data_IF_602267738603
#
_entry.id   IF_602267738603
#
_cell.length_a   1.000
_cell.length_b   1.000
_cell.length_c   1.000
_cell.angle_alpha   90.00
_cell.angle_beta   90.00
_cell.angle_gamma   90.00
#
_symmetry.space_group_name_H-M   'P 1'
#
loop_
_entity.id
_entity.type
_entity.pdbx_description
1 polymer ?
#
# COMPACT_ATOMS: atom_id res chain seq x y z
N UNK A 1 -4.76 -68.67 41.04
CA UNK A 1 -5.09 -67.69 41.78
C UNK A 1 -5.57 -66.88 40.85
N UNK A 2 -6.70 -66.88 40.69
CA UNK A 2 -7.44 -65.72 39.72
C UNK A 2 -7.21 -64.30 40.42
N UNK A 3 -6.87 -63.40 39.46
CA UNK A 3 -7.25 -62.25 39.62
C UNK A 3 -7.83 -61.52 38.32
N UNK A 4 -9.18 -61.35 37.90
CA UNK A 4 -9.65 -60.70 36.89
C UNK A 4 -9.35 -59.02 37.38
N UNK A 5 -9.60 -58.45 36.26
CA UNK A 5 -9.04 -56.94 36.31
C UNK A 5 -10.24 -56.37 35.23
N UNK A 6 -10.95 -55.75 36.41
CA UNK A 6 -12.71 -55.51 35.26
C UNK A 6 -12.12 -53.62 34.67
N UNK A 7 -12.49 -53.87 33.11
CA UNK A 7 -12.78 -53.06 32.80
C UNK A 7 -13.50 -52.18 32.67
N UNK A 8 -13.41 -51.11 33.08
CA UNK A 8 -14.76 -49.83 33.08
C UNK A 8 -14.41 -49.13 32.12
N UNK A 9 -15.53 -49.26 31.73
CA UNK A 9 -16.29 -48.04 30.17
C UNK A 9 -16.33 -46.78 30.88
N UNK A 10 -15.09 -45.91 30.66
CA UNK A 10 -14.85 -44.04 31.06
C UNK A 10 -14.93 -43.46 29.60
N UNK A 11 -15.64 -42.88 29.36
CA UNK A 11 -16.03 -41.71 28.68
C UNK A 11 -15.03 -41.43 27.17
N UNK A 12 -15.70 -41.22 26.24
CA UNK A 12 -14.80 -40.43 24.97
C UNK A 12 -14.98 -38.97 24.80
N UNK A 13 -14.34 -38.70 25.88
CA UNK A 13 -14.24 -37.08 25.35
C UNK A 13 -13.46 -36.44 24.52
N UNK A 14 -14.22 -36.29 23.89
CA UNK A 14 -14.58 -35.20 22.52
C UNK A 14 -13.12 -34.26 22.33
N UNK A 15 -11.86 -35.04 21.82
CA UNK A 15 -11.13 -33.96 21.77
C UNK A 15 -11.54 -32.89 20.62
N UNK A 16 -11.79 -31.80 21.09
CA UNK A 16 -11.94 -30.32 20.28
C UNK A 16 -10.67 -30.04 20.26
N UNK A 17 -10.38 -30.72 17.95
CA UNK A 17 -8.77 -29.60 17.92
C UNK A 17 -9.68 -27.85 18.00
N UNK A 18 -8.94 -27.89 18.91
CA UNK A 18 -8.41 -25.53 18.92
C UNK A 18 -7.79 -26.25 17.75
N UNK A 19 -8.75 -25.45 16.42
CA UNK A 19 -7.29 -25.16 15.65
C UNK A 19 -6.69 -23.77 16.25
N UNK A 20 -5.59 -23.65 16.61
CA UNK A 20 -4.92 -22.72 16.58
C UNK A 20 -4.62 -22.25 15.02
N UNK A 21 -5.49 -21.35 14.85
CA UNK A 21 -5.07 -20.08 13.80
C UNK A 21 -3.56 -20.15 13.93
N UNK A 22 -2.98 -20.62 13.37
CA UNK A 22 -1.09 -20.24 13.46
C UNK A 22 -1.28 -18.66 12.91
N UNK A 23 -1.36 -17.38 13.63
CA UNK A 23 -1.24 -16.18 13.03
C UNK A 23 0.27 -16.44 12.80
N UNK A 24 0.52 -16.76 11.46
CA UNK A 24 2.45 -16.09 11.24
C UNK A 24 2.06 -14.68 11.89
N UNK A 25 2.91 -14.71 12.63
CA UNK A 25 3.08 -13.21 12.75
C UNK A 25 3.53 -12.60 11.61
N UNK A 26 3.09 -11.18 10.99
CA UNK A 26 3.40 -10.98 9.90
C UNK A 26 4.40 -9.64 10.67
N UNK A 27 6.13 -9.84 10.13
CA UNK A 27 6.53 -8.42 10.52
C UNK A 27 5.74 -7.39 9.68
N UNK A 28 6.01 -6.33 10.01
CA UNK A 28 5.32 -4.75 9.39
C UNK A 28 6.60 -3.63 9.47
N UNK A 29 6.67 -3.48 8.14
CA UNK A 29 7.08 -1.97 7.51
C UNK A 29 6.45 -0.78 8.28
N UNK A 30 6.97 0.05 8.26
CA UNK A 30 6.77 1.66 8.26
C UNK A 30 7.35 2.22 7.05
N UNK A 31 6.48 2.68 5.51
CA UNK A 31 7.26 3.02 4.80
C UNK A 31 6.70 4.59 4.81
N UNK A 32 7.55 5.61 4.53
CA UNK A 32 7.32 6.68 4.43
C UNK A 32 7.50 6.50 2.55
N UNK A 33 6.33 7.89 1.97
CA UNK A 33 6.57 7.94 0.58
C UNK A 33 6.47 9.10 0.40
N UNK A 34 7.08 9.80 -0.05
CA UNK A 34 6.83 11.01 -0.76
C UNK A 34 6.97 11.61 -2.17
N UNK A 35 5.38 11.85 -2.46
CA UNK A 35 5.34 12.63 -4.13
C UNK A 35 6.53 13.73 -4.41
N UNK A 36 7.62 13.16 -5.30
CA UNK A 36 8.79 13.95 -5.76
C UNK A 36 8.51 14.83 -6.89
N UNK A 37 7.84 14.36 -8.18
CA UNK A 37 7.23 15.02 -9.19
C UNK A 37 5.87 14.50 -10.07
N UNK A 38 5.51 14.89 -10.52
CA UNK A 38 4.40 13.80 -11.99
C UNK A 38 4.18 15.46 -12.86
N UNK A 39 3.44 15.29 -14.33
CA UNK A 39 4.20 16.10 -15.73
C UNK A 39 5.24 16.71 -15.53
N UNK A 40 6.57 16.24 -15.05
CA UNK A 40 7.47 16.85 -15.09
C UNK A 40 7.81 18.26 -14.77
N UNK A 41 7.07 18.18 -13.02
CA UNK A 41 6.54 19.08 -12.37
C UNK A 41 7.40 18.69 -10.90
N UNK A 42 8.06 19.45 -10.49
CA UNK A 42 8.27 18.66 -8.96
C UNK A 42 7.57 18.96 -8.11
N UNK A 43 7.33 18.79 -6.57
CA UNK A 43 6.47 19.59 -5.88
C UNK A 43 7.59 19.62 -4.48
N UNK A 44 7.07 21.02 -4.05
CA UNK A 44 7.58 21.60 -2.92
C UNK A 44 6.03 22.44 -2.27
N UNK A 45 6.23 22.59 -0.67
CA UNK A 45 6.84 20.77 -0.28
C UNK A 45 6.23 19.57 -0.66
N UNK A 46 7.16 18.74 -0.64
CA UNK A 46 6.15 17.37 -1.10
C UNK A 46 5.30 17.66 -0.23
N UNK A 47 4.31 16.29 -0.51
CA UNK A 47 3.05 15.58 0.04
C UNK A 47 3.46 14.49 0.28
N UNK A 48 2.87 13.88 1.26
CA UNK A 48 3.75 12.75 1.52
C UNK A 48 2.67 11.51 2.40
N UNK A 49 2.74 10.03 2.23
CA UNK A 49 1.91 9.39 3.14
C UNK A 49 2.71 8.30 3.69
N UNK A 50 2.30 7.67 4.97
CA UNK A 50 2.95 6.84 5.69
C UNK A 50 2.35 5.60 5.55
N UNK A 51 2.72 4.51 4.90
CA UNK A 51 1.78 3.05 5.02
C UNK A 51 2.28 2.34 5.95
N UNK A 52 1.90 1.23 6.43
CA UNK A 52 2.09 0.39 7.13
C UNK A 52 1.93 -1.10 6.15
N UNK A 53 2.96 -2.02 5.95
CA UNK A 53 2.66 -2.54 4.87
C UNK A 53 3.95 -4.07 5.72
N UNK A 54 2.91 -5.47 5.80
CA UNK A 54 3.72 -6.41 5.91
C UNK A 54 4.79 -7.21 4.94
N UNK A 55 5.69 -7.60 5.64
CA UNK A 55 7.20 -7.87 4.30
C UNK A 55 6.78 -9.09 3.79
N UNK A 56 5.02 -9.73 4.00
CA UNK A 56 4.37 -10.76 2.70
C UNK A 56 3.83 -10.23 2.06
N UNK A 57 3.25 -9.06 2.20
CA UNK A 57 2.51 -8.05 0.95
C UNK A 57 3.63 -8.08 -0.30
N UNK A 58 3.26 -8.22 -1.90
CA UNK A 58 4.04 -8.12 -2.73
C UNK A 58 4.22 -6.40 -2.81
N UNK A 59 5.15 -6.42 -4.04
CA UNK A 59 5.06 -4.53 -4.44
C UNK A 59 4.13 -4.68 -5.31
N UNK A 60 3.46 -5.16 -5.70
CA UNK A 60 1.91 -5.06 -6.51
C UNK A 60 0.91 -3.70 -5.38
N UNK A 61 0.90 -4.99 -4.05
CA UNK A 61 0.21 -4.77 -3.32
C UNK A 61 0.29 -2.97 -2.52
N UNK A 62 1.58 -3.08 -2.88
CA UNK A 62 2.03 -1.63 -2.40
C UNK A 62 2.05 -0.23 -3.60
N UNK A 63 2.56 -0.87 -4.66
CA UNK A 63 1.95 0.29 -5.78
C UNK A 63 0.49 0.53 -5.51
N UNK A 64 -0.71 -0.28 -5.40
CA UNK A 64 -1.79 -0.39 -5.33
C UNK A 64 -2.14 0.60 -4.20
N UNK A 65 -1.76 0.28 -3.23
CA UNK A 65 -1.75 1.30 -1.82
C UNK A 65 -0.90 2.56 -1.96
N UNK A 66 -0.36 2.90 -2.52
CA UNK A 66 0.59 4.15 -2.79
C UNK A 66 -0.76 4.91 -4.00
N UNK A 67 -1.00 4.16 -4.90
CA UNK A 67 -1.83 5.07 -6.16
C UNK A 67 -3.00 5.41 -5.45
N UNK A 68 -3.72 4.41 -5.02
CA UNK A 68 -4.79 5.09 -3.95
C UNK A 68 -4.92 5.94 -2.90
N UNK A 69 -3.47 6.02 -2.07
CA UNK A 69 -3.43 6.78 -1.01
C UNK A 69 -2.87 8.36 -1.99
N UNK A 70 -2.33 8.32 -2.84
CA UNK A 70 -2.14 9.64 -3.61
C UNK A 70 -3.33 10.30 -4.62
N UNK A 71 -4.32 9.28 -4.48
CA UNK A 71 -5.33 9.93 -5.34
C UNK A 71 -5.38 9.56 -6.65
N UNK A 72 -4.62 8.52 -7.16
CA UNK A 72 -4.87 8.25 -8.36
C UNK A 72 -5.91 7.60 -8.78
N UNK A 73 -6.74 7.89 -9.71
CA UNK A 73 -8.33 7.36 -9.95
C UNK A 73 -8.17 6.45 -11.40
N UNK A 74 -7.20 6.76 -12.57
CA UNK A 74 -7.21 6.25 -13.61
C UNK A 74 -5.91 4.93 -13.39
N UNK A 75 -5.87 4.02 -13.37
CA UNK A 75 -4.97 3.18 -12.32
C UNK A 75 -4.88 2.38 -14.01
N UNK A 76 -5.45 2.44 -15.29
CA UNK A 76 -4.65 1.77 -16.64
C UNK A 76 -3.36 1.64 -16.66
N UNK A 77 -2.81 2.56 -16.16
CA UNK A 77 -0.97 2.71 -16.37
C UNK A 77 -0.34 1.49 -15.69
N UNK A 78 0.92 1.72 -16.06
CA UNK A 78 2.33 0.77 -15.53
C UNK A 78 2.31 1.58 -14.54
N UNK A 79 3.40 1.07 -14.19
CA UNK A 79 3.96 1.50 -12.59
C UNK A 79 5.55 0.41 -12.08
N UNK A 80 6.20 1.27 -11.74
CA UNK A 80 7.92 0.77 -11.51
C UNK A 80 8.34 0.77 -10.56
N UNK A 81 8.80 0.06 -9.59
CA UNK A 81 9.91 0.28 -8.71
C UNK A 81 11.69 0.34 -8.80
N UNK A 82 12.27 1.11 -8.53
CA UNK A 82 14.03 1.01 -8.78
C UNK A 82 13.97 1.26 -7.32
N UNK A 83 15.45 0.06 -6.53
CA UNK A 83 15.62 -0.20 -5.46
C UNK A 83 16.85 0.60 -5.40
N UNK A 84 17.56 0.72 -4.51
CA UNK A 84 18.80 1.41 -3.94
C UNK A 84 19.76 0.94 -4.92
N UNK A 85 20.08 -0.72 -4.72
CA UNK A 85 20.87 -1.40 -5.98
C UNK A 85 20.62 -1.55 -7.35
N UNK A 86 20.38 -0.29 -7.70
CA UNK A 86 19.14 -0.78 -9.13
C UNK A 86 18.44 -1.49 -10.00
N UNK A 87 17.73 -2.51 -8.66
CA UNK A 87 17.07 -3.36 -9.06
C UNK A 87 15.91 -2.80 -9.65
N UNK A 88 15.35 -3.22 -10.93
CA UNK A 88 13.91 -2.65 -11.21
C UNK A 88 12.68 -3.79 -11.30
N UNK A 89 11.61 -3.55 -10.56
CA UNK A 89 10.75 -4.74 -10.39
C UNK A 89 9.38 -3.65 -11.12
N UNK A 90 8.87 -4.68 -12.03
CA UNK A 90 7.29 -3.72 -13.40
C UNK A 90 6.66 -4.79 -13.07
N UNK A 91 5.54 -4.44 -14.46
CA UNK A 91 5.22 -5.40 -14.82
C UNK A 91 5.46 -6.11 -16.07
N UNK A 92 5.62 -7.56 -15.99
CA UNK A 92 5.75 -8.25 -17.04
C UNK A 92 4.86 -8.34 -18.37
N UNK A 93 4.61 -7.03 -19.19
CA UNK A 93 3.46 -6.95 -19.83
C UNK A 93 4.14 -7.45 -21.25
N UNK A 94 3.18 -8.40 -21.98
CA UNK A 94 3.81 -8.43 -23.48
C UNK A 94 4.00 -8.20 -24.09
N UNK A 95 3.58 -6.93 -24.43
CA UNK A 95 3.80 -5.54 -25.11
C UNK A 95 4.87 -4.78 -24.13
N UNK A 96 5.32 -4.89 -23.25
CA UNK A 96 6.39 -3.99 -23.01
C UNK A 96 7.66 -4.47 -22.97
N UNK A 97 8.61 -4.83 -23.27
CA UNK A 97 9.99 -4.65 -23.25
C UNK A 97 10.72 -4.82 -22.09
N UNK A 98 10.39 -5.65 -21.32
CA UNK A 98 11.38 -4.60 -19.90
C UNK A 98 12.44 -5.36 -20.06
N UNK A 99 13.58 -4.32 -19.61
CA UNK A 99 14.67 -4.51 -19.83
C UNK A 99 15.15 -5.74 -18.59
N UNK A 100 16.39 -6.16 -19.74
CA UNK A 100 16.99 -7.71 -18.95
C UNK A 100 17.08 -7.74 -17.78
N UNK A 101 17.08 -8.38 -16.97
CA UNK A 101 16.69 -8.34 -15.24
C UNK A 101 15.83 -8.06 -14.63
N UNK A 102 14.60 -7.06 -15.27
CA UNK A 102 13.39 -7.11 -14.50
C UNK A 102 12.72 -7.83 -13.62
N UNK A 103 12.10 -7.72 -12.38
CA UNK A 103 11.58 -8.54 -11.53
C UNK A 103 10.43 -8.06 -12.00
N UNK A 104 9.17 -9.43 -11.89
CA UNK A 104 7.55 -8.92 -12.04
C UNK A 104 7.00 -8.82 -10.60
N UNK A 105 6.59 -7.19 -10.51
CA UNK A 105 6.03 -6.97 -9.29
C UNK A 105 4.90 -7.73 -8.77
N UNK A 106 4.11 -8.98 -9.71
CA UNK A 106 3.22 -9.45 -8.73
C UNK A 106 3.64 -10.34 -7.95
N UNK A 107 4.97 -10.85 -7.93
CA UNK A 107 5.88 -12.72 -7.42
C UNK A 107 6.55 -11.49 -6.31
N UNK A 108 6.98 -10.54 -6.50
CA UNK A 108 8.60 -10.16 -5.82
C UNK A 108 7.69 -9.25 -4.40
N UNK A 109 8.40 -9.67 -3.30
CA UNK A 109 7.74 -9.35 -1.82
C UNK A 109 8.14 -8.27 -1.11
N UNK A 110 7.73 -7.67 -0.22
CA UNK A 110 8.11 -6.17 0.39
C UNK A 110 9.49 -6.68 1.77
N UNK A 111 9.69 -8.78 1.74
CA UNK A 111 10.70 -9.08 2.32
C UNK A 111 11.61 -8.69 2.20
N UNK A 112 12.34 -8.61 0.60
CA UNK A 112 13.27 -7.83 -0.04
C UNK A 112 13.82 -6.45 0.95
N UNK A 113 13.05 -5.98 0.97
CA UNK A 113 13.54 -4.57 1.82
C UNK A 113 13.91 -4.29 3.14
N UNK A 114 15.47 -3.57 3.38
CA UNK A 114 15.85 -3.59 4.11
C UNK A 114 15.40 -2.79 5.23
N UNK A 115 15.43 -2.47 6.43
CA UNK A 115 15.22 -0.79 7.26
C UNK A 115 16.09 0.17 6.60
N UNK A 116 15.35 1.16 6.55
CA UNK A 116 16.06 2.54 6.46
C UNK A 116 16.48 2.37 4.73
N UNK A 117 16.23 1.62 3.67
CA UNK A 117 16.58 1.50 2.38
C UNK A 117 15.57 2.40 1.74
N UNK A 118 15.88 3.09 0.81
CA UNK A 118 15.13 4.08 0.14
C UNK A 118 15.01 3.09 -1.28
N UNK A 119 13.83 3.71 -2.06
CA UNK A 119 13.85 3.11 -3.32
C UNK A 119 12.71 4.16 -3.91
N UNK A 120 12.85 4.40 -5.52
CA UNK A 120 11.47 5.09 -6.51
C UNK A 120 10.64 4.17 -6.50
N UNK A 121 9.42 4.80 -6.42
CA UNK A 121 8.01 4.44 -7.02
C UNK A 121 7.86 5.61 -8.04
N UNK A 122 7.84 4.78 -9.26
CA UNK A 122 6.54 5.76 -10.49
C UNK A 122 5.38 5.11 -10.62
N UNK A 123 4.73 5.39 -11.05
CA UNK A 123 3.47 5.34 -11.65
C UNK A 123 3.12 6.29 -12.92
N UNK A 124 2.33 5.62 -13.64
CA UNK A 124 2.12 6.05 -15.20
C UNK A 124 3.60 6.40 -16.11
N UNK A 125 4.39 5.42 -16.48
CA UNK A 125 5.49 5.67 -17.10
C UNK A 125 5.47 7.18 -18.52
N UNK A 126 4.45 7.16 -18.30
CA UNK A 126 3.98 8.50 -19.36
C UNK A 126 4.18 9.73 -18.81
N UNK A 127 3.55 10.23 -17.82
CA UNK A 127 3.08 11.06 -17.29
C UNK A 127 4.34 11.32 -15.67
N UNK A 128 4.68 9.94 -15.55
CA UNK A 128 5.99 10.07 -14.32
C UNK A 128 5.63 11.00 -12.70
N UNK A 129 4.74 9.72 -12.39
CA UNK A 129 4.08 10.09 -10.84
C UNK A 129 5.01 9.47 -10.14
N UNK A 130 6.42 10.15 -9.77
CA UNK A 130 7.56 9.77 -9.33
C UNK A 130 7.74 9.92 -7.80
N UNK A 131 7.57 9.03 -6.80
CA UNK A 131 7.56 8.84 -5.52
C UNK A 131 9.16 8.27 -5.00
N UNK A 132 9.06 8.86 -3.48
CA UNK A 132 10.61 8.91 -3.04
C UNK A 132 9.96 7.82 -1.80
N UNK A 133 10.12 6.59 -1.76
CA UNK A 133 10.30 5.85 -0.83
C UNK A 133 10.74 5.80 0.69
N UNK A 134 10.96 5.40 1.79
CA UNK A 134 11.71 5.66 2.40
C UNK A 134 11.03 4.68 3.62
N UNK A 135 12.07 3.28 3.71
CA UNK A 135 11.70 2.06 4.83
C UNK A 135 12.16 2.75 6.29
N UNK A 136 11.39 2.94 7.10
CA UNK A 136 11.28 3.25 8.76
C UNK A 136 12.72 2.88 9.25
N UNK A 137 13.18 2.98 9.72
CA UNK A 137 14.52 2.15 10.82
C UNK A 137 14.06 1.14 11.97
N UNK A 138 12.38 1.29 12.09
CA UNK A 138 11.91 -0.10 12.94
C UNK A 138 10.96 -0.49 12.42
N UNK A 139 10.40 -2.16 12.96
CA UNK A 139 9.50 -2.90 12.57
C UNK A 139 8.09 -2.06 13.54
N UNK A 140 7.41 -1.86 12.49
CA UNK A 140 5.89 -2.03 13.58
C UNK A 140 5.00 -2.80 13.84
N UNK A 141 4.02 -2.50 15.03
CA UNK A 141 2.88 -3.52 15.15
C UNK A 141 1.51 -2.72 14.82
N UNK A 142 1.44 -2.97 13.68
CA UNK A 142 -0.29 -2.24 13.18
C UNK A 142 -1.67 -2.13 14.35
N UNK A 143 -1.24 -3.26 15.23
CA UNK A 143 -2.52 -3.32 16.16
C UNK A 143 -2.09 -2.11 17.76
N UNK A 144 -0.79 -2.42 17.87
CA UNK A 144 -0.44 -1.67 18.69
C UNK A 144 -0.16 0.21 18.39
N UNK A 145 -0.40 0.57 16.84
CA UNK A 145 -0.20 1.64 16.17
C UNK A 145 -1.69 2.12 16.04
N UNK A 146 -2.14 1.61 15.67
CA UNK A 146 -3.21 2.07 14.84
C UNK A 146 -4.86 1.04 15.38
N UNK A 147 -4.84 0.19 15.82
CA UNK A 147 -5.89 -0.62 16.53
C UNK A 147 -6.43 -1.61 15.61
N UNK A 148 -5.38 -2.18 14.54
CA UNK A 148 -6.31 -3.03 13.38
C UNK A 148 -4.90 -3.55 12.95
N UNK A 149 -5.11 -4.58 12.23
CA UNK A 149 -4.11 -5.47 11.50
C UNK A 149 -4.74 -5.61 10.25
N UNK A 150 -4.24 -4.53 9.15
CA UNK A 150 -4.78 -4.89 7.76
C UNK A 150 -3.94 -5.62 6.83
N UNK A 151 -5.01 -6.25 5.92
CA UNK A 151 -5.17 -7.19 4.87
C UNK A 151 -3.84 -6.68 4.09
N UNK A 152 -4.05 -5.04 3.25
CA UNK A 152 -3.13 -4.87 2.32
C UNK A 152 -1.99 -3.11 3.11
N UNK A 153 -1.39 -3.31 2.31
CA UNK A 153 -0.77 -2.21 2.74
C UNK A 153 -1.60 -1.11 3.27
N UNK A 154 -1.52 -0.28 4.04
CA UNK A 154 -2.61 0.40 4.33
C UNK A 154 -1.36 2.03 4.72
N UNK A 155 -2.07 3.32 4.54
CA UNK A 155 -1.62 4.49 4.74
C UNK A 155 -2.11 4.43 6.49
N UNK A 156 -1.44 4.90 7.25
CA UNK A 156 -1.96 5.46 8.67
C UNK A 156 -1.38 7.02 9.27
N UNK A 157 -0.64 7.50 7.92
CA UNK A 157 -0.04 9.36 8.61
C UNK A 157 -0.22 9.59 7.18
N UNK A 158 -0.06 11.14 6.64
CA UNK A 158 0.28 12.05 5.82
C UNK A 158 0.38 13.58 6.40
N UNK A 159 0.74 13.98 5.13
CA UNK A 159 0.84 16.01 4.84
C UNK A 159 0.70 16.00 3.65
N UNK A 160 0.72 17.05 3.59
CA UNK A 160 0.35 18.35 2.18
C UNK A 160 -0.76 18.05 1.23
N UNK A 161 -0.60 18.69 0.46
CA UNK A 161 -1.73 18.87 -0.48
C UNK A 161 -1.53 17.75 -1.64
N UNK A 162 -2.64 16.78 -2.02
CA UNK A 162 -2.07 15.84 -3.13
C UNK A 162 -2.93 16.39 -4.68
N UNK A 163 -2.18 16.66 -5.86
CA UNK A 163 -2.05 17.19 -6.88
C UNK A 163 -3.26 15.92 -7.46
N UNK A 164 -4.61 16.62 -8.07
CA UNK A 164 -5.70 15.61 -8.73
C UNK A 164 -4.60 14.73 -10.03
N UNK A 165 -4.67 14.27 -10.73
CA UNK A 165 -3.65 13.10 -11.41
C UNK A 165 -4.01 13.68 -12.92
N UNK A 166 -4.77 14.38 -13.22
CA UNK A 166 -4.85 15.17 -14.76
C UNK A 166 -5.35 16.28 -14.48
N UNK A 167 -5.06 16.85 -12.74
CA UNK A 167 -5.88 18.28 -12.86
C UNK A 167 -7.01 18.62 -12.95
N UNK A 168 -8.20 17.29 -12.42
CA UNK A 168 -9.55 17.71 -12.33
C UNK A 168 -9.90 18.92 -11.55
N UNK A 169 -11.20 19.70 -11.99
CA UNK A 169 -11.40 20.58 -10.57
C UNK A 169 -12.51 20.37 -10.12
N UNK A 170 -13.57 20.00 -10.80
CA UNK A 170 -14.69 19.12 -10.77
C UNK A 170 -14.86 17.79 -10.66
N UNK A 171 -15.82 17.10 -10.34
CA UNK A 171 -15.88 15.62 -10.71
C UNK A 171 -16.47 15.52 -12.21
N UNK A 172 -16.79 16.08 -12.68
CA UNK A 172 -16.76 15.70 -14.21
C UNK A 172 -15.95 15.95 -15.21
N UNK A 173 -14.95 16.60 -14.35
CA UNK A 173 -14.20 17.30 -15.48
C UNK A 173 -13.28 16.15 -15.73
N UNK A 174 -12.30 16.14 -17.24
CA UNK A 174 -11.74 14.99 -17.74
C UNK A 174 -9.93 15.64 -17.73
N UNK A 175 -9.76 16.51 -16.82
CA UNK A 175 -8.80 17.42 -17.02
C UNK A 175 -7.82 17.99 -18.17
N UNK A 176 -8.70 17.63 -19.59
CA UNK A 176 -7.95 18.57 -20.64
C UNK A 176 -8.32 19.58 -20.58
N UNK A 177 -8.18 20.47 -19.86
CA UNK A 177 -8.46 22.25 -19.74
C UNK A 177 -9.27 22.84 -20.17
N UNK A 178 -10.03 22.45 -20.42
CA UNK A 178 -11.52 23.52 -20.33
C UNK A 178 -11.75 24.39 -19.90
N UNK A 179 -13.05 25.86 -20.04
CA UNK A 179 -13.47 26.55 -19.65
C UNK A 179 -13.89 26.05 -17.88
N UNK A 180 -13.35 26.54 -16.76
CA UNK A 180 -14.48 26.52 -15.12
C UNK A 180 -15.83 27.07 -15.82
N UNK A 181 -16.56 25.82 -15.38
CA UNK A 181 -17.89 26.16 -15.45
C UNK A 181 -18.22 27.40 -14.42
N UNK A 182 -19.15 27.92 -14.15
CA UNK A 182 -19.28 29.41 -13.13
C UNK A 182 -19.75 28.92 -11.87
N UNK A 183 -19.91 27.33 -11.31
CA UNK A 183 -20.29 26.83 -10.09
C UNK A 183 -19.85 25.75 -9.98
N UNK A 184 -18.14 25.81 -10.07
CA UNK A 184 -18.17 24.00 -9.44
C UNK A 184 -17.81 24.60 -8.20
N UNK A 185 -18.22 23.57 -7.08
CA UNK A 185 -18.28 23.49 -6.04
C UNK A 185 -16.58 22.52 -5.54
N UNK A 186 -15.56 22.84 -5.14
CA UNK A 186 -14.48 21.98 -5.03
C UNK A 186 -14.66 21.26 -3.84
N UNK A 187 -15.99 20.91 -3.65
CA UNK A 187 -16.41 19.50 -2.92
C UNK A 187 -16.79 18.72 -3.66
N UNK A 188 -17.28 18.01 -5.12
CA UNK A 188 -17.47 17.23 -5.71
C UNK A 188 -17.02 16.15 -6.13
N UNK A 189 -15.31 16.58 -5.86
CA UNK A 189 -14.34 15.78 -6.15
C UNK A 189 -14.53 14.28 -4.99
N UNK A 190 -14.83 13.51 -5.51
CA UNK A 190 -14.70 12.25 -4.11
C UNK A 190 -13.84 12.51 -3.53
N UNK A 191 -13.95 12.09 -2.07
CA UNK A 191 -12.91 12.32 -1.46
C UNK A 191 -11.47 11.45 -1.18
N UNK A 192 -10.57 11.69 -1.32
CA UNK A 192 -9.12 10.57 -1.55
C UNK A 192 -9.37 9.43 -1.05
N UNK A 193 -9.89 9.38 -0.01
CA UNK A 193 -10.12 7.82 0.66
C UNK A 193 -11.38 8.20 1.77
N UNK A 194 -12.24 7.84 1.31
CA UNK A 194 -13.81 8.10 2.40
C UNK A 194 -13.31 7.24 3.67
N UNK A 195 -12.96 5.82 3.73
CA UNK A 195 -12.29 5.36 5.30
C UNK A 195 -11.56 6.39 5.46
N UNK A 196 -10.51 6.94 5.11
CA UNK A 196 -9.68 8.07 5.64
C UNK A 196 -10.30 8.85 6.80
N UNK A 197 -11.21 9.46 6.41
CA UNK A 197 -11.72 10.26 7.63
C UNK A 197 -12.15 10.03 8.71
N UNK A 198 -12.14 8.93 8.92
CA UNK A 198 -12.13 8.69 10.38
C UNK A 198 -10.88 8.43 11.66
N UNK A 199 -10.07 7.71 10.38
CA UNK A 199 -8.77 7.58 10.77
C UNK A 199 -7.76 8.77 11.19
N UNK A 200 -8.16 9.58 10.99
CA UNK A 200 -7.45 11.13 10.72
C UNK A 200 -8.47 11.83 11.83
N UNK A 201 -9.62 11.66 12.29
CA UNK A 201 -9.98 12.08 13.49
C UNK A 201 -8.99 12.28 14.78
N UNK A 202 -8.22 13.54 14.73
CA UNK A 202 -8.06 13.29 15.65
C UNK A 202 -8.84 13.84 17.02
N UNK A 203 -8.88 12.68 18.51
CA UNK A 203 -9.68 12.85 19.20
C UNK A 203 -10.34 14.37 19.66
N UNK A 204 -10.81 14.92 19.60
CA UNK A 204 -11.01 16.12 20.59
C UNK A 204 -10.44 16.16 21.85
#
# INVERSE_FOLDING_TARGET
MDWQCSVSRGSCARAERLRHNCVVARTWLSIEVELVSGHDRPFWPRPGRVFAAARSHTFLDLADAINVGFGRWDLSHLSEFILDDGTQISHADPGYDPTEGTIEIRDEKLSRLALEERFAYTFDLGDRWTHLCTVGPEKIDPESTFGVVPELPTPYFGWGTLPDQYGRRWSADDGEGGSVPPDTRGGDLPPLLPEWGWLWRVPD
#
